data_IF_874103011926
#
_entry.id   IF_874103011926
#
_cell.length_a   1.000
_cell.length_b   1.000
_cell.length_c   1.000
_cell.angle_alpha   90.00
_cell.angle_beta   90.00
_cell.angle_gamma   90.00
#
_symmetry.space_group_name_H-M   'P 1'
#
loop_
_entity.id
_entity.type
_entity.pdbx_description
1 polymer ?
#
# COMPACT_ATOMS: atom_id res chain seq x y z
N UNK A 1 -9.94 -27.37 -6.17
CA UNK A 1 -10.16 -25.51 -6.66
C UNK A 1 -9.64 -24.76 -5.49
N UNK A 2 -10.08 -24.90 -4.65
CA UNK A 2 -8.99 -24.38 -3.10
C UNK A 2 -7.47 -24.19 -3.68
N UNK A 3 -7.20 -25.26 -3.61
CA UNK A 3 -5.49 -25.48 -3.72
C UNK A 3 -4.56 -24.64 -4.37
N UNK A 4 -5.49 -24.35 -5.77
CA UNK A 4 -5.09 -23.16 -6.98
C UNK A 4 -5.60 -21.90 -6.70
N UNK A 5 -5.95 -21.93 -6.17
CA UNK A 5 -6.21 -20.49 -5.48
C UNK A 5 -5.52 -19.74 -4.48
N UNK A 6 -5.35 -20.95 -3.25
CA UNK A 6 -4.19 -20.81 -2.26
C UNK A 6 -2.57 -20.70 -2.83
N UNK A 7 -2.49 -21.62 -3.93
CA UNK A 7 -0.89 -21.27 -4.46
C UNK A 7 -0.90 -20.32 -5.29
N UNK A 8 -2.20 -19.66 -5.72
CA UNK A 8 -2.11 -18.15 -6.75
C UNK A 8 -1.75 -17.10 -5.59
N UNK A 9 -2.38 -17.06 -4.56
CA UNK A 9 -2.25 -16.20 -3.16
C UNK A 9 -1.09 -15.88 -2.82
N UNK A 10 -0.51 -17.26 -2.53
CA UNK A 10 0.94 -17.67 -1.42
C UNK A 10 2.18 -16.91 -2.70
N UNK A 11 2.05 -17.05 -4.31
CA UNK A 11 2.57 -16.65 -5.38
C UNK A 11 3.01 -15.31 -5.42
N UNK A 12 1.25 -14.19 -5.19
CA UNK A 12 1.09 -13.35 -5.46
C UNK A 12 1.29 -12.58 -4.18
N UNK A 13 1.60 -13.15 -2.90
CA UNK A 13 1.98 -12.46 -1.48
C UNK A 13 3.52 -12.83 -1.64
N UNK A 14 4.03 -13.67 -2.09
CA UNK A 14 5.83 -13.92 -2.43
C UNK A 14 6.30 -12.70 -2.90
N UNK A 15 5.84 -12.95 -4.25
CA UNK A 15 6.12 -11.21 -5.18
C UNK A 15 6.05 -10.12 -4.87
N UNK A 16 4.91 -10.00 -3.66
CA UNK A 16 4.53 -8.64 -3.34
C UNK A 16 5.48 -8.09 -2.03
N UNK A 17 5.85 -9.07 -1.69
CA UNK A 17 6.92 -9.00 -0.34
C UNK A 17 7.99 -8.73 -1.04
N UNK A 18 8.68 -9.52 -1.84
CA UNK A 18 9.92 -9.13 -2.78
C UNK A 18 9.52 -7.86 -3.17
N UNK A 19 8.88 -6.93 -3.83
CA UNK A 19 8.65 -6.02 -4.12
C UNK A 19 8.81 -4.94 -3.20
N UNK A 20 8.48 -5.17 -1.97
CA UNK A 20 8.08 -4.43 -0.83
C UNK A 20 9.97 -4.32 0.12
N UNK A 21 10.64 -4.98 0.03
CA UNK A 21 11.42 -4.92 0.24
C UNK A 21 13.05 -4.31 -0.44
N UNK A 22 12.31 -4.16 -2.21
CA UNK A 22 13.47 -3.20 -2.58
C UNK A 22 13.32 -1.38 -2.33
N UNK A 23 14.53 -1.11 -2.68
CA UNK A 23 14.56 0.33 -1.76
C UNK A 23 13.79 1.30 -2.85
N UNK A 24 13.11 0.80 -3.73
CA UNK A 24 12.94 1.60 -4.92
C UNK A 24 10.97 2.27 -4.62
N UNK A 25 10.68 3.66 -4.48
CA UNK A 25 9.34 4.15 -3.80
C UNK A 25 8.47 3.13 -4.83
N UNK A 26 8.70 3.30 -5.94
CA UNK A 26 7.47 2.78 -7.14
C UNK A 26 7.39 1.33 -7.08
N UNK A 27 8.58 0.38 -6.48
CA UNK A 27 8.34 -0.75 -6.23
C UNK A 27 7.45 -1.52 -5.34
N UNK A 28 8.34 -0.15 -4.45
CA UNK A 28 7.51 -0.79 -2.68
C UNK A 28 5.75 -0.49 -2.71
N UNK A 29 5.59 0.83 -3.10
CA UNK A 29 4.01 0.81 -3.89
C UNK A 29 3.49 -0.24 -4.51
N UNK A 30 4.08 -0.74 -5.74
CA UNK A 30 3.41 -1.92 -6.25
C UNK A 30 3.38 -3.29 -5.74
N UNK A 31 4.39 -3.41 -4.50
CA UNK A 31 4.44 -4.78 -3.73
C UNK A 31 3.42 -4.42 -2.74
N UNK A 32 3.11 -3.13 -1.72
CA UNK A 32 1.64 -3.34 -1.52
C UNK A 32 0.49 -3.51 -1.69
N UNK A 33 0.40 -3.01 -3.07
CA UNK A 33 -0.89 -3.23 -3.81
C UNK A 33 -0.72 -4.60 -4.39
N UNK A 34 0.20 -5.80 -4.25
CA UNK A 34 0.30 -7.06 -5.10
C UNK A 34 -0.23 -7.46 -3.51
N UNK A 35 0.15 -7.29 -2.28
CA UNK A 35 -0.19 -7.77 -0.86
C UNK A 35 -0.93 -7.80 -0.55
N UNK A 36 -2.39 -6.90 -0.99
CA UNK A 36 -3.55 -6.20 -0.81
C UNK A 36 -4.20 -7.50 -1.54
N UNK A 37 -4.21 -7.26 -3.13
CA UNK A 37 -4.97 -8.28 -3.97
C UNK A 37 -4.58 -9.70 -3.40
N UNK A 38 -3.44 -10.16 -3.05
CA UNK A 38 -3.25 -11.52 -2.30
C UNK A 38 -4.17 -11.97 -1.00
N UNK A 39 -4.29 -10.83 -0.17
CA UNK A 39 -5.01 -10.62 1.10
C UNK A 39 -6.34 -10.97 0.23
N UNK A 40 -7.27 -10.30 -0.70
CA UNK A 40 -8.24 -10.31 -0.84
C UNK A 40 -8.75 -11.42 -1.93
N UNK A 41 -7.50 -12.33 -2.26
CA UNK A 41 -7.64 -13.46 -2.85
C UNK A 41 -7.68 -14.69 -1.78
N UNK A 42 -7.31 -14.70 -1.01
CA UNK A 42 -7.20 -15.28 0.50
C UNK A 42 -8.61 -15.77 1.19
N UNK A 43 -8.72 -14.42 1.27
CA UNK A 43 -10.56 -13.92 2.11
C UNK A 43 -11.56 -14.57 0.88
N UNK A 44 -11.52 -14.87 -0.49
CA UNK A 44 -12.16 -15.26 -1.50
C UNK A 44 -12.08 -17.08 -1.67
N UNK A 45 -10.86 -17.52 -1.04
CA UNK A 45 -10.59 -18.86 -1.49
C UNK A 45 -11.05 -19.87 -0.01
N UNK A 46 -10.91 -18.78 0.88
CA UNK A 46 -11.87 -19.10 2.43
C UNK A 46 -12.95 -19.30 2.28
N UNK A 47 -13.56 -18.22 1.77
CA UNK A 47 -15.16 -18.19 1.64
C UNK A 47 -16.29 -19.22 0.26
N UNK A 48 -15.34 -20.04 -0.50
CA UNK A 48 -15.68 -20.75 -1.78
C UNK A 48 -15.69 -21.95 -1.21
N UNK A 49 -16.95 -22.13 -0.50
CA UNK A 49 -17.99 -23.15 -0.44
C UNK A 49 -18.83 -23.06 -2.08
N UNK A 50 -19.06 -24.75 -2.29
CA UNK A 50 -20.15 -24.61 -2.90
C UNK A 50 -21.49 -24.74 -2.45
N UNK A 51 -22.20 -23.76 -3.08
CA UNK A 51 -23.59 -23.15 -2.83
C UNK A 51 -24.55 -22.74 -4.43
N UNK A 52 -25.52 -22.83 -4.07
CA UNK A 52 -26.39 -22.24 -5.04
C UNK A 52 -26.32 -20.80 -4.97
N UNK A 53 -26.72 -19.83 -5.82
CA UNK A 53 -26.90 -18.50 -5.64
C UNK A 53 -28.10 -18.13 -4.89
N UNK A 54 -27.86 -17.32 -4.34
CA UNK A 54 -28.47 -16.69 -3.39
C UNK A 54 -29.80 -15.49 -4.36
N UNK A 55 -30.54 -16.26 -5.09
CA UNK A 55 -31.62 -16.15 -6.12
C UNK A 55 -32.96 -16.26 -5.56
N UNK A 56 -33.76 -15.43 -5.54
CA UNK A 56 -35.23 -16.06 -5.13
C UNK A 56 -36.15 -16.43 -6.32
N UNK A 57 -36.89 -17.58 -6.02
CA UNK A 57 -37.01 -18.50 -5.16
C UNK A 57 -35.60 -19.29 -4.83
N UNK A 58 -35.26 -19.22 -2.99
CA UNK A 58 -34.11 -19.94 -2.35
C UNK A 58 -34.13 -21.19 -2.85
N UNK A 59 -33.23 -21.76 -3.67
CA UNK A 59 -32.92 -23.32 -3.89
C UNK A 59 -32.82 -24.13 -2.64
N UNK A 60 -33.33 -24.97 -2.83
CA UNK A 60 -32.93 -26.36 -1.39
C UNK A 60 -31.59 -26.44 -1.45
N UNK A 61 -30.74 -25.74 -0.58
CA UNK A 61 -29.22 -26.57 -0.23
C UNK A 61 -27.97 -25.62 0.60
N UNK A 62 -27.21 -25.55 0.49
CA UNK A 62 -26.17 -24.68 0.85
C UNK A 62 -26.08 -23.58 0.22
N UNK A 63 -26.24 -22.34 0.76
CA UNK A 63 -26.04 -20.92 -0.48
C UNK A 63 -24.39 -20.79 -0.03
N UNK A 64 -24.28 -20.44 -1.39
CA UNK A 64 -22.94 -19.44 -1.43
C UNK A 64 -22.60 -18.29 -0.43
N UNK A 65 -22.17 -17.59 0.58
CA UNK A 65 -21.93 -16.66 1.19
C UNK A 65 -21.30 -15.65 0.68
N UNK A 66 -22.80 -14.66 0.20
CA UNK A 66 -22.74 -13.62 -0.29
C UNK A 66 -21.78 -12.13 -0.20
N UNK A 67 -22.01 -12.76 1.78
CA UNK A 67 -20.99 -11.09 2.30
C UNK A 67 -19.44 -11.55 2.16
N UNK A 68 -18.70 -12.33 2.07
CA UNK A 68 -17.60 -12.56 1.42
C UNK A 68 -17.45 -12.19 0.11
N UNK A 69 -18.18 -12.03 -0.69
CA UNK A 69 -18.15 -11.49 -1.72
C UNK A 69 -18.15 -10.09 -1.97
N UNK A 70 -19.23 -9.74 -0.88
CA UNK A 70 -19.34 -8.27 -1.04
C UNK A 70 -18.07 -7.15 -0.14
N UNK A 71 -17.42 -8.36 0.51
CA UNK A 71 -16.44 -7.65 1.52
C UNK A 71 -15.01 -7.88 0.69
N UNK A 72 -14.89 -8.30 -0.05
CA UNK A 72 -13.87 -8.54 -0.96
C UNK A 72 -14.06 -7.13 -2.24
N UNK A 73 -15.43 -7.09 -2.80
CA UNK A 73 -15.58 -6.15 -3.31
C UNK A 73 -14.89 -4.74 -2.80
N UNK A 74 -15.48 -4.53 -1.77
CA UNK A 74 -15.51 -3.30 -0.89
C UNK A 74 -13.93 -3.20 -0.72
N UNK A 75 -13.37 -3.83 -0.94
CA UNK A 75 -11.59 -4.49 -0.31
C UNK A 75 -10.91 -3.57 -1.90
N UNK A 76 -11.79 -4.29 -3.01
CA UNK A 76 -10.94 -4.16 -4.35
C UNK A 76 -11.23 -2.56 -4.19
N UNK A 77 -12.01 -1.75 -4.56
CA UNK A 77 -12.53 -0.41 -4.57
C UNK A 77 -11.61 0.71 -3.31
N UNK A 78 -11.88 -0.03 -1.76
CA UNK A 78 -10.68 0.85 -1.51
C UNK A 78 -9.37 0.74 -1.86
N UNK A 79 -8.66 -0.37 -2.08
CA UNK A 79 -7.29 -0.54 -2.38
C UNK A 79 -7.39 0.31 -3.88
N UNK A 80 -7.84 -0.02 -4.59
CA UNK A 80 -7.68 0.93 -5.81
C UNK A 80 -7.63 2.60 -5.52
N UNK A 81 -8.52 3.18 -4.82
CA UNK A 81 -8.21 4.52 -4.20
C UNK A 81 -7.19 5.03 -3.23
N UNK A 82 -6.97 3.80 -3.00
CA UNK A 82 -5.51 3.96 -2.06
C UNK A 82 -4.68 4.22 -3.14
N UNK A 83 -4.40 2.99 -3.78
CA UNK A 83 -3.33 2.72 -4.52
C UNK A 83 -3.12 4.31 -5.77
N UNK A 84 -4.06 4.80 -6.10
CA UNK A 84 -4.09 6.44 -6.62
C UNK A 84 -3.84 7.07 -5.64
N UNK A 85 -3.62 7.31 -4.33
CA UNK A 85 -3.38 7.97 -3.50
C UNK A 85 -1.70 8.01 -3.76
N UNK A 86 -1.07 6.65 -3.53
CA UNK A 86 0.23 6.17 -2.94
C UNK A 86 1.01 6.64 -4.57
N UNK A 87 0.28 6.46 -5.18
CA UNK A 87 0.72 7.03 -7.17
C UNK A 87 1.18 7.87 -7.09
N UNK A 88 -0.05 8.91 -6.53
CA UNK A 88 0.54 10.03 -6.53
C UNK A 88 1.64 11.39 -5.75
N UNK A 89 1.08 10.64 -4.10
CA UNK A 89 2.29 10.85 -3.55
C UNK A 89 3.50 10.28 -3.98
N UNK A 90 3.60 9.26 -4.42
CA UNK A 90 5.06 8.65 -4.71
C UNK A 90 5.36 9.54 -6.21
N UNK A 91 5.01 10.15 -7.08
CA UNK A 91 5.43 10.48 -7.76
C UNK A 91 5.54 12.81 -7.50
N UNK A 92 4.88 12.52 -6.35
CA UNK A 92 5.23 14.20 -5.80
C UNK A 92 6.53 14.09 -5.28
N UNK A 93 6.81 12.87 -4.37
CA UNK A 93 8.05 12.84 -3.94
C UNK A 93 9.23 13.20 -4.86
N UNK A 94 9.20 12.09 -6.11
CA UNK A 94 9.87 11.34 -7.23
C UNK A 94 10.19 13.33 -7.97
N UNK A 95 9.46 13.82 -8.08
CA UNK A 95 9.51 15.02 -8.93
C UNK A 95 10.05 16.15 -7.22
N UNK A 96 9.96 15.99 -6.55
CA UNK A 96 10.23 17.48 -5.75
C UNK A 96 12.17 16.79 -5.45
N UNK A 97 12.43 15.75 -4.95
CA UNK A 97 13.73 15.12 -4.85
C UNK A 97 14.62 14.74 -5.90
N UNK A 98 13.85 14.75 -7.41
CA UNK A 98 14.22 14.17 -8.43
C UNK A 98 14.55 12.97 -8.66
N UNK A 99 14.59 12.11 -7.81
CA UNK A 99 14.90 10.74 -7.06
C UNK A 99 13.94 9.50 -6.91
N UNK A 100 13.73 8.82 -7.17
CA UNK A 100 12.56 7.69 -6.56
C UNK A 100 13.49 6.38 -5.76
N UNK A 101 14.73 6.74 -5.45
CA UNK A 101 15.36 5.68 -4.65
C UNK A 101 15.55 6.09 -3.19
N UNK A 102 15.17 5.65 -2.36
CA UNK A 102 14.65 6.10 -0.98
C UNK A 102 16.01 6.41 -0.20
N UNK A 103 17.31 5.74 -0.58
CA UNK A 103 18.56 6.24 -0.33
C UNK A 103 18.95 7.69 0.05
N UNK A 104 18.67 8.22 -1.41
CA UNK A 104 18.88 9.41 -1.82
C UNK A 104 17.85 10.08 -1.89
N UNK A 105 16.84 10.22 -0.91
CA UNK A 105 15.95 11.14 -1.15
C UNK A 105 16.01 10.79 1.20
N UNK A 106 16.27 9.74 1.58
CA UNK A 106 16.83 9.98 2.79
C UNK A 106 17.99 11.00 3.13
N UNK A 107 18.95 11.26 2.53
CA UNK A 107 19.88 11.44 2.74
C UNK A 107 19.74 13.48 2.17
N UNK A 108 19.34 13.41 1.00
CA UNK A 108 18.47 14.96 0.90
C UNK A 108 17.97 15.46 2.19
N UNK A 109 16.96 14.44 2.65
CA UNK A 109 16.01 15.33 3.67
C UNK A 109 16.75 15.55 4.91
N UNK A 110 18.04 14.93 5.38
CA UNK A 110 19.17 14.83 6.03
C UNK A 110 20.01 16.00 6.16
N UNK A 111 20.19 16.35 4.80
CA UNK A 111 20.71 17.63 4.72
C UNK A 111 20.20 18.83 5.15
N UNK A 112 18.75 18.57 4.35
CA UNK A 112 17.93 20.15 4.56
C UNK A 112 17.58 20.15 5.86
N UNK A 113 17.35 19.37 7.07
CA UNK A 113 16.68 19.75 8.39
C UNK A 113 18.48 19.91 8.51
N UNK A 114 19.72 19.56 8.73
CA UNK A 114 20.75 19.76 9.48
C UNK A 114 20.50 21.34 8.73
N UNK A 115 20.65 21.62 7.94
CA UNK A 115 20.48 23.45 7.15
C UNK A 115 19.33 23.93 7.79
N UNK A 116 18.04 23.44 8.18
CA UNK A 116 17.45 24.55 8.66
C UNK A 116 17.40 24.49 10.33
N UNK A 117 18.27 23.33 11.18
CA UNK A 117 18.73 23.61 12.35
C UNK A 117 19.96 24.44 12.49
N UNK A 118 20.81 24.82 11.52
CA UNK A 118 21.91 25.86 11.54
C UNK A 118 21.38 27.16 11.71
N UNK A 119 20.32 27.21 10.11
CA UNK A 119 19.69 29.17 9.92
C UNK A 119 18.82 29.02 11.15
N UNK A 120 18.42 27.88 12.35
CA UNK A 120 17.58 28.64 13.27
C UNK A 120 18.31 28.70 14.38
N UNK A 121 19.47 28.49 14.55
CA UNK A 121 20.93 28.82 15.54
C UNK A 121 21.15 29.95 15.06
N UNK A 122 21.33 30.34 14.34
CA UNK A 122 21.24 31.41 13.45
C UNK A 122 20.98 32.62 13.71
N UNK A 123 19.70 32.70 13.58
CA UNK A 123 18.54 32.95 13.73
C UNK A 123 18.65 33.72 15.51
N UNK A 124 18.83 33.13 16.17
CA UNK A 124 18.39 32.84 17.68
C UNK A 124 19.88 33.73 18.15
N UNK A 125 20.90 33.00 17.51
CA UNK A 125 22.19 34.22 18.31
C UNK A 125 22.05 35.17 17.52
N UNK A 126 21.65 35.91 16.35
CA UNK A 126 21.25 37.31 16.10
C UNK A 126 19.95 37.94 16.71
N UNK A 127 19.23 37.22 17.12
CA UNK A 127 18.15 37.71 18.50
C UNK A 127 18.75 37.98 19.77
N UNK A 128 19.75 37.20 19.91
CA UNK A 128 20.27 37.29 21.46
C UNK A 128 21.18 38.51 21.22
N UNK A 129 22.11 38.85 20.15
CA UNK A 129 23.21 40.14 19.79
C UNK A 129 22.22 41.37 19.84
N UNK A 130 20.93 41.63 18.87
CA UNK A 130 20.03 42.83 19.27
C UNK A 130 19.25 43.07 20.48
N UNK A 131 19.18 42.05 21.29
CA UNK A 131 18.66 42.25 22.39
C UNK A 131 19.61 42.91 23.45
N UNK A 132 20.87 42.80 23.19
CA UNK A 132 22.24 43.16 24.62
C UNK A 132 22.20 44.43 24.11
#
# INVERSE_FOLDING_TARGET
>A
MNLILAFAAAVLFGIGAYLVLQRDLVRLVLGVVVISQAAVLTLLAASLERGAPAVYPLPDGALSDPLSQAMALTAIVIGMAVTALLLVLVLRVAVAFRSDELEEIAEEEAALDARLEQAQAEAHEDEEAAAR
#
